data_IF_090109232731
#
_entry.id   IF_090109232731
#
_cell.length_a   1.000
_cell.length_b   1.000
_cell.length_c   1.000
_cell.angle_alpha   90.00
_cell.angle_beta   90.00
_cell.angle_gamma   90.00
#
_symmetry.space_group_name_H-M   'P 1'
#
loop_
_entity.id
_entity.type
_entity.pdbx_description
1 polymer ?
#
# COMPACT_ATOMS: atom_id res chain seq x y z
N UNK A 1 -16.89 53.78 -57.42
CA UNK A 1 -15.48 53.87 -57.37
C UNK A 1 -15.22 53.67 -56.07
N UNK A 2 -14.25 52.73 -55.85
CA UNK A 2 -13.20 52.44 -54.73
C UNK A 2 -14.15 52.00 -53.46
N UNK A 3 -13.84 51.40 -52.28
CA UNK A 3 -12.99 49.70 -52.31
C UNK A 3 -13.30 49.39 -50.83
N UNK A 4 -13.21 47.82 -50.22
CA UNK A 4 -13.21 46.99 -49.45
C UNK A 4 -12.87 47.47 -47.98
N UNK A 5 -13.45 47.30 -47.27
CA UNK A 5 -13.29 46.97 -45.99
C UNK A 5 -13.17 45.60 -45.24
N UNK A 6 -12.48 44.62 -45.17
CA UNK A 6 -11.85 43.79 -45.61
C UNK A 6 -12.14 43.04 -43.55
N UNK A 7 -12.79 41.85 -43.83
CA UNK A 7 -13.02 41.47 -42.03
C UNK A 7 -11.87 41.39 -41.43
N UNK A 8 -11.65 41.67 -39.99
CA UNK A 8 -10.83 41.81 -38.47
C UNK A 8 -11.10 39.90 -38.33
N UNK A 9 -9.89 38.94 -39.11
CA UNK A 9 -10.20 37.87 -38.20
C UNK A 9 -8.98 37.85 -37.79
N UNK A 10 -9.17 37.76 -36.59
CA UNK A 10 -7.74 37.59 -35.47
C UNK A 10 -7.33 36.41 -35.10
N UNK A 11 -6.54 36.14 -35.69
CA UNK A 11 -5.52 35.21 -35.34
C UNK A 11 -5.03 35.11 -34.07
N UNK A 12 -5.78 34.20 -33.57
CA UNK A 12 -5.45 33.51 -31.86
C UNK A 12 -4.74 32.64 -32.40
N UNK A 13 -3.12 33.09 -32.33
CA UNK A 13 -2.23 31.80 -31.69
C UNK A 13 -2.31 31.00 -30.67
N UNK A 14 -3.34 29.62 -30.70
CA UNK A 14 -2.82 28.57 -29.63
C UNK A 14 -1.69 28.29 -29.46
N UNK A 15 -1.09 28.91 -28.96
CA UNK A 15 0.39 28.34 -28.07
C UNK A 15 -0.05 26.86 -27.89
N UNK A 16 1.14 26.05 -28.48
CA UNK A 16 1.10 24.38 -27.75
C UNK A 16 1.51 24.64 -26.54
N UNK A 17 0.38 23.53 -26.22
CA UNK A 17 0.71 23.03 -24.51
C UNK A 17 1.69 22.41 -24.70
N UNK A 18 2.71 22.90 -23.98
CA UNK A 18 4.39 22.01 -23.63
C UNK A 18 3.97 20.70 -23.42
N UNK A 19 4.56 20.14 -24.13
CA UNK A 19 4.23 18.32 -23.84
C UNK A 19 4.60 18.04 -22.36
N UNK A 20 3.47 16.90 -21.79
CA UNK A 20 3.84 16.31 -20.61
C UNK A 20 5.03 16.29 -20.26
N UNK A 21 5.99 16.23 -20.75
CA UNK A 21 7.48 15.37 -20.96
C UNK A 21 8.27 15.87 -20.15
N UNK A 22 8.11 17.42 -20.66
CA UNK A 22 8.83 18.46 -20.15
C UNK A 22 8.57 18.81 -18.36
N UNK A 23 7.80 18.26 -17.95
CA UNK A 23 7.08 18.24 -16.34
C UNK A 23 8.08 17.01 -15.89
N UNK A 24 8.33 16.13 -16.59
CA UNK A 24 8.92 15.15 -15.85
C UNK A 24 10.37 15.15 -15.27
N UNK A 25 10.08 14.95 -13.51
CA UNK A 25 11.51 15.09 -12.94
C UNK A 25 12.71 14.30 -13.00
N UNK A 26 13.64 14.62 -12.73
CA UNK A 26 15.19 13.89 -13.79
C UNK A 26 14.93 12.34 -12.95
N UNK A 27 15.37 10.80 -13.47
CA UNK A 27 15.07 10.18 -13.30
C UNK A 27 15.74 10.24 -12.04
N UNK A 28 15.40 8.78 -10.52
CA UNK A 28 15.43 8.59 -9.30
C UNK A 28 16.78 7.81 -9.88
N UNK A 29 17.28 8.00 -8.85
CA UNK A 29 18.85 7.22 -8.64
C UNK A 29 18.83 5.40 -8.58
N UNK A 30 19.12 5.00 -9.31
CA UNK A 30 18.79 3.26 -9.50
C UNK A 30 19.21 2.96 -7.95
N UNK A 31 17.92 2.10 -7.61
CA UNK A 31 18.27 1.40 -6.02
C UNK A 31 19.80 0.37 -6.84
N UNK A 32 20.93 0.68 -6.01
CA UNK A 32 21.65 -0.13 -6.74
C UNK A 32 21.60 -1.43 -5.88
N UNK A 33 21.35 -2.74 -6.71
CA UNK A 33 21.47 -3.65 -6.40
C UNK A 33 22.98 -4.29 -6.39
N UNK A 34 23.62 -5.04 -5.20
CA UNK A 34 25.05 -5.66 -5.17
C UNK A 34 25.18 -6.33 -6.50
N UNK A 35 25.83 -6.07 -8.03
CA UNK A 35 25.56 -6.81 -9.05
C UNK A 35 26.60 -7.96 -8.53
N UNK A 36 25.91 -9.50 -8.35
CA UNK A 36 26.46 -10.87 -8.69
C UNK A 36 25.43 -11.45 -9.45
N UNK A 37 25.34 -11.19 -10.78
CA UNK A 37 26.06 -12.09 -12.40
C UNK A 37 24.90 -13.65 -12.27
N UNK A 38 24.22 -13.28 -13.37
CA UNK A 38 23.82 -14.58 -14.04
C UNK A 38 24.72 -15.86 -13.93
N UNK A 39 24.36 -17.08 -13.63
CA UNK A 39 25.28 -18.23 -14.21
C UNK A 39 25.84 -18.93 -13.43
N UNK A 40 25.69 -18.61 -12.16
CA UNK A 40 26.65 -19.84 -11.06
C UNK A 40 25.60 -19.34 -10.02
N UNK A 41 25.61 -20.63 -9.23
CA UNK A 41 24.56 -21.06 -7.54
C UNK A 41 25.88 -20.34 -6.88
N UNK A 42 25.39 -18.87 -7.00
CA UNK A 42 25.86 -17.94 -5.83
C UNK A 42 25.02 -17.92 -4.55
N UNK A 43 25.14 -18.37 -3.38
CA UNK A 43 24.36 -18.39 -2.39
C UNK A 43 23.88 -17.15 -2.18
N UNK A 44 21.91 -17.59 -1.84
CA UNK A 44 20.92 -16.72 -1.99
C UNK A 44 21.64 -15.46 -1.01
N UNK A 45 21.39 -14.36 -1.21
CA UNK A 45 22.51 -12.76 -1.22
C UNK A 45 20.72 -12.85 0.36
N UNK A 46 21.08 -13.20 1.41
CA UNK A 46 20.61 -13.37 2.56
C UNK A 46 20.18 -11.97 2.85
N UNK A 47 18.37 -11.43 3.35
CA UNK A 47 18.01 -10.49 3.63
C UNK A 47 18.50 -10.05 5.01
N UNK A 48 19.53 -9.05 5.41
CA UNK A 48 19.75 -8.92 6.27
C UNK A 48 19.30 -8.37 7.48
N UNK A 49 18.76 -9.07 8.67
CA UNK A 49 17.45 -9.15 9.82
C UNK A 49 17.69 -7.09 9.53
N UNK A 50 16.46 -7.17 9.35
CA UNK A 50 15.93 -5.43 9.13
C UNK A 50 15.46 -5.52 10.61
N UNK A 51 15.29 -4.49 11.50
CA UNK A 51 14.71 -4.00 12.50
C UNK A 51 13.43 -3.65 12.50
N UNK A 52 12.15 -4.11 12.87
CA UNK A 52 10.95 -4.12 12.97
C UNK A 52 10.49 -2.73 13.64
N UNK A 53 9.96 -1.56 12.89
CA UNK A 53 9.59 -0.27 13.03
C UNK A 53 8.04 -0.28 12.52
N UNK A 54 7.52 0.12 13.50
CA UNK A 54 5.96 0.61 13.49
C UNK A 54 5.50 1.24 14.59
N UNK A 55 4.26 1.75 14.84
CA UNK A 55 3.24 2.16 16.18
C UNK A 55 3.91 1.69 17.16
N UNK A 56 2.97 1.91 18.70
CA UNK A 56 3.23 1.22 19.76
C UNK A 56 2.01 0.66 19.88
N UNK A 57 1.69 -0.79 20.09
CA UNK A 57 -0.07 -1.16 20.14
C UNK A 57 -0.86 -0.44 20.51
N UNK A 58 -2.42 -0.53 20.26
CA UNK A 58 -3.29 0.28 20.61
C UNK A 58 -3.67 0.21 21.06
N UNK A 59 -3.66 0.81 22.92
CA UNK A 59 -4.02 -0.31 24.30
C UNK A 59 -5.51 0.08 24.58
N UNK A 60 -6.71 0.60 23.84
CA UNK A 60 -7.96 0.70 24.00
C UNK A 60 -8.53 0.19 23.06
N UNK A 61 -7.70 -0.63 21.78
CA UNK A 61 -8.61 -1.25 20.84
C UNK A 61 -9.28 -2.77 21.39
N UNK A 62 -10.24 -3.06 20.21
CA UNK A 62 -10.72 -4.26 20.79
C UNK A 62 -9.93 -5.34 19.66
N UNK A 63 -9.17 -6.38 20.16
CA UNK A 63 -8.83 -7.31 19.69
C UNK A 63 -9.14 -8.07 18.96
N UNK A 64 -8.91 -8.08 17.39
CA UNK A 64 -9.87 -9.06 16.31
C UNK A 64 -8.77 -9.96 16.10
N UNK A 65 -8.46 -11.57 16.63
CA UNK A 65 -8.14 -12.88 16.31
C UNK A 65 -8.64 -13.31 14.80
N UNK A 66 -7.31 -13.51 13.93
CA UNK A 66 -7.96 -14.19 12.91
C UNK A 66 -6.99 -15.68 12.72
N UNK A 67 -7.80 -16.56 12.68
CA UNK A 67 -7.09 -17.90 12.23
C UNK A 67 -8.31 -18.53 10.86
N UNK A 68 -7.24 -18.61 9.78
CA UNK A 68 -8.32 -18.58 8.65
C UNK A 68 -9.61 -18.16 8.67
N UNK A 69 -10.68 -18.94 8.72
CA UNK A 69 -12.03 -17.99 8.12
C UNK A 69 -12.44 -18.26 9.99
N UNK A 70 -11.99 -18.36 10.93
CA UNK A 70 -12.47 -18.16 12.05
C UNK A 70 -12.13 -16.54 12.76
N UNK A 71 -12.84 -16.11 13.14
CA UNK A 71 -12.81 -14.50 13.63
C UNK A 71 -13.69 -14.87 14.92
N UNK A 72 -12.16 -14.16 16.08
CA UNK A 72 -12.79 -13.90 17.80
C UNK A 72 -12.03 -12.17 17.93
N UNK A 73 -13.16 -11.72 18.24
CA UNK A 73 -13.46 -10.96 19.04
C UNK A 73 -13.47 -11.01 20.87
N UNK A 74 -12.09 -10.21 21.13
CA UNK A 74 -12.51 -10.22 23.08
C UNK A 74 -12.96 -11.53 23.52
N UNK A 75 -12.75 -12.90 23.10
CA UNK A 75 -12.97 -13.99 23.69
C UNK A 75 -14.04 -14.70 22.72
N UNK A 76 -15.05 -14.17 21.99
CA UNK A 76 -16.35 -14.26 21.18
C UNK A 76 -15.96 -14.66 19.54
N UNK A 77 -16.62 -15.77 19.33
CA UNK A 77 -16.55 -16.02 18.06
C UNK A 77 -17.45 -15.90 17.02
N UNK A 78 -16.86 -15.52 15.99
CA UNK A 78 -17.81 -14.97 14.69
C UNK A 78 -17.53 -15.78 13.25
N UNK A 79 -18.42 -16.41 12.74
CA UNK A 79 -18.21 -17.04 11.59
C UNK A 79 -18.11 -15.59 10.75
N UNK A 80 -17.04 -15.99 9.31
CA UNK A 80 -16.82 -14.66 8.36
C UNK A 80 -17.71 -14.56 7.67
N UNK A 81 -18.71 -15.46 7.04
CA UNK A 81 -19.59 -15.67 6.26
C UNK A 81 -21.07 -15.22 6.09
N UNK A 82 -21.86 -15.43 7.79
CA UNK A 82 -23.05 -15.24 7.63
C UNK A 82 -23.17 -13.83 7.60
N UNK A 83 -24.40 -12.95 6.86
CA UNK A 83 -24.73 -11.50 6.76
C UNK A 83 -25.29 -11.27 8.07
N UNK A 84 -25.95 -12.17 8.93
CA UNK A 84 -26.52 -11.89 10.38
C UNK A 84 -24.89 -11.70 11.31
N UNK A 85 -23.98 -12.48 11.21
CA UNK A 85 -22.70 -12.70 11.88
C UNK A 85 -22.16 -11.30 11.30
N UNK A 86 -22.03 -10.51 10.61
CA UNK A 86 -21.26 -9.48 9.64
C UNK A 86 -21.90 -8.26 10.65
N UNK A 87 -23.23 -8.36 10.62
CA UNK A 87 -23.95 -7.49 11.29
C UNK A 87 -24.23 -7.44 12.44
N UNK A 88 -23.97 -8.57 13.47
CA UNK A 88 -23.28 -8.53 15.10
C UNK A 88 -22.18 -8.05 15.07
N UNK A 89 -20.97 -8.33 14.21
CA UNK A 89 -19.73 -7.71 14.30
C UNK A 89 -19.59 -6.71 14.32
N UNK A 90 -20.22 -5.93 13.34
CA UNK A 90 -20.18 -4.31 13.13
C UNK A 90 -20.92 -3.68 14.07
N UNK A 91 -22.15 -3.98 14.66
CA UNK A 91 -22.40 -3.51 16.28
C UNK A 91 -21.38 -3.67 17.35
N UNK A 92 -20.98 -4.42 17.16
CA UNK A 92 -19.77 -4.51 17.93
C UNK A 92 -18.37 -3.76 18.14
N UNK A 93 -17.77 -3.55 16.88
CA UNK A 93 -17.22 -2.90 16.48
C UNK A 93 -17.21 -1.24 16.07
N UNK A 94 -18.87 -0.77 16.33
CA UNK A 94 -19.58 0.76 15.81
C UNK A 94 -18.44 1.50 16.32
N UNK A 95 -17.96 2.25 16.33
CA UNK A 95 -17.13 3.03 16.63
C UNK A 95 -16.26 3.16 17.81
N UNK A 96 -15.56 2.02 17.30
CA UNK A 96 -14.01 1.77 18.05
C UNK A 96 -12.92 1.45 17.33
N UNK A 97 -12.08 1.71 17.69
CA UNK A 97 -10.42 1.48 17.03
C UNK A 97 -10.66 -0.36 17.13
N UNK A 98 -10.32 -1.00 16.21
CA UNK A 98 -10.32 -2.42 16.11
C UNK A 98 -8.45 -2.67 15.56
N UNK A 99 -7.86 -3.58 16.58
CA UNK A 99 -6.70 -4.49 15.89
C UNK A 99 -6.88 -5.42 15.85
N UNK A 100 -6.12 -5.88 14.07
CA UNK A 100 -6.46 -6.83 13.99
C UNK A 100 -4.87 -7.84 13.83
N UNK A 101 -5.42 -8.90 14.50
CA UNK A 101 -4.05 -9.93 14.66
C UNK A 101 -4.29 -11.56 13.66
N UNK A 102 -3.41 -11.15 12.65
CA UNK A 102 -3.78 -12.51 11.93
C UNK A 102 -2.73 -13.20 12.18
N UNK A 103 -3.28 -15.00 12.08
CA UNK A 103 -2.39 -15.96 12.15
C UNK A 103 -1.33 -16.21 11.09
N UNK A 104 -0.25 -16.76 10.64
CA UNK A 104 0.53 -16.92 9.50
C UNK A 104 -0.34 -17.07 8.21
N UNK A 105 -1.71 -18.08 7.91
CA UNK A 105 -2.61 -18.86 7.07
C UNK A 105 -3.98 -17.88 7.14
N UNK A 106 -4.40 -16.76 7.25
CA UNK A 106 -5.54 -16.12 6.94
C UNK A 106 -5.39 -15.16 5.87
N UNK A 107 -5.45 -15.48 4.80
CA UNK A 107 -5.03 -15.05 3.47
C UNK A 107 -6.45 -13.43 3.28
N UNK A 108 -6.08 -12.60 2.36
CA UNK A 108 -6.70 -11.29 2.10
C UNK A 108 -7.76 -11.76 1.73
N UNK A 109 -8.07 -13.01 1.07
CA UNK A 109 -9.09 -13.36 -0.12
C UNK A 109 -10.43 -13.73 1.04
N UNK A 110 -9.78 -14.18 1.95
CA UNK A 110 -10.65 -14.53 3.13
C UNK A 110 -11.33 -13.78 3.97
N UNK A 111 -10.59 -12.34 3.97
CA UNK A 111 -10.90 -11.49 4.95
C UNK A 111 -11.15 -10.41 4.36
N UNK A 112 -11.98 -10.52 3.04
CA UNK A 112 -12.45 -9.48 2.51
C UNK A 112 -13.85 -8.30 2.91
N UNK A 113 -14.98 -9.33 3.22
CA UNK A 113 -15.74 -9.18 4.29
C UNK A 113 -15.84 -8.46 4.84
N UNK A 114 -14.92 -8.91 6.18
CA UNK A 114 -14.71 -8.71 7.32
C UNK A 114 -13.68 -7.28 6.90
N UNK A 115 -12.96 -6.71 6.70
CA UNK A 115 -12.74 -5.18 6.37
C UNK A 115 -13.50 -4.80 5.82
N UNK A 116 -14.35 -5.00 5.05
CA UNK A 116 -15.36 -4.24 4.06
C UNK A 116 -16.13 -3.99 5.53
N UNK A 117 -16.68 -4.87 6.98
CA UNK A 117 -18.08 -4.28 7.70
C UNK A 117 -16.72 -3.29 8.66
N UNK A 118 -15.30 -3.73 8.91
CA UNK A 118 -14.26 -2.87 9.53
C UNK A 118 -14.23 -1.45 8.86
N UNK A 119 -14.47 -1.01 7.72
CA UNK A 119 -14.48 -0.14 6.61
C UNK A 119 -15.66 0.80 7.13
N UNK A 120 -16.77 -0.15 6.90
CA UNK A 120 -18.07 0.77 7.48
C UNK A 120 -18.39 1.15 8.84
N UNK A 121 -17.59 0.52 10.08
CA UNK A 121 -18.21 0.53 10.96
C UNK A 121 -17.21 0.70 12.31
N UNK A 122 -16.11 0.59 11.90
CA UNK A 122 -14.98 0.79 12.99
C UNK A 122 -14.90 1.94 12.88
N UNK A 123 -13.88 3.06 14.04
CA UNK A 123 -13.33 4.16 13.78
C UNK A 123 -12.46 3.89 13.44
N UNK A 124 -11.45 3.44 14.00
CA UNK A 124 -10.07 3.32 13.14
C UNK A 124 -9.45 1.38 13.34
N UNK A 125 -8.77 1.22 12.67
CA UNK A 125 -8.71 -0.40 12.04
C UNK A 125 -6.90 -0.12 12.06
N UNK A 126 -6.49 -1.41 12.77
CA UNK A 126 -4.98 -1.31 13.33
C UNK A 126 -4.55 -2.67 12.55
N UNK A 127 -3.26 -3.11 11.98
CA UNK A 127 -3.43 -4.60 11.64
C UNK A 127 -1.70 -4.23 12.54
N UNK A 128 -1.56 -5.32 13.26
CA UNK A 128 -0.68 -6.09 13.91
C UNK A 128 0.27 -6.83 13.55
N UNK A 129 1.68 -6.24 13.96
CA UNK A 129 3.15 -7.04 13.61
C UNK A 129 3.03 -8.28 13.81
N UNK A 130 3.05 -9.65 12.79
CA UNK A 130 3.30 -10.71 13.62
C UNK A 130 4.49 -11.10 14.42
N UNK A 131 5.83 -10.61 14.37
CA UNK A 131 6.68 -10.88 15.15
C UNK A 131 7.33 -9.91 15.89
N UNK A 132 6.61 -8.74 15.99
CA UNK A 132 6.87 -7.84 17.05
C UNK A 132 5.83 -7.04 17.59
N UNK A 133 6.01 -6.38 18.76
CA UNK A 133 4.35 -5.48 19.57
C UNK A 133 4.18 -4.37 19.10
N UNK A 134 4.41 -4.16 17.47
CA UNK A 134 4.05 -2.68 17.14
C UNK A 134 2.99 -3.09 16.19
N UNK A 135 1.76 -1.86 15.77
CA UNK A 135 1.05 -1.87 14.88
C UNK A 135 0.89 -0.99 13.94
N UNK A 136 0.07 -1.10 12.80
CA UNK A 136 -0.37 -0.32 11.71
C UNK A 136 -1.15 0.29 11.73
N UNK A 137 -1.82 1.27 11.69
CA UNK A 137 -2.93 2.49 11.60
C UNK A 137 -3.32 1.92 9.92
N UNK A 138 -4.59 1.78 9.80
CA UNK A 138 -5.28 1.38 8.48
C UNK A 138 -6.09 2.13 7.82
N UNK A 139 -6.11 2.81 6.54
CA UNK A 139 -7.38 3.24 5.87
C UNK A 139 -7.66 1.94 4.89
N UNK A 140 -8.81 1.54 5.07
CA UNK A 140 -9.12 0.36 4.21
C UNK A 140 -9.83 0.61 2.99
N UNK A 141 -9.56 0.46 1.70
CA UNK A 141 -10.09 0.70 0.40
C UNK A 141 -9.81 -1.08 -0.31
N UNK A 142 -10.84 -1.06 -0.57
CA UNK A 142 -11.51 -2.47 -1.07
C UNK A 142 -10.64 -1.35 -3.09
N UNK A 143 -11.18 -2.37 -4.30
CA UNK A 143 -10.68 -2.16 -5.53
C UNK A 143 -11.60 -1.46 -6.00
N UNK A 144 -12.90 -0.52 -5.62
CA UNK A 144 -13.51 0.28 -6.20
C UNK A 144 -13.06 1.49 -5.39
N UNK A 145 -12.77 1.45 -4.07
CA UNK A 145 -12.24 2.93 -3.47
C UNK A 145 -10.96 3.03 -3.39
N UNK A 146 -10.23 1.84 -4.29
CA UNK A 146 -8.32 2.41 -4.56
C UNK A 146 -8.97 2.65 -5.48
N UNK A 147 -10.08 2.51 -7.02
CA UNK A 147 -9.40 3.11 -8.15
C UNK A 147 -10.23 4.62 -7.97
N UNK A 148 -10.95 4.70 -7.48
CA UNK A 148 -11.50 6.32 -7.01
C UNK A 148 -10.54 6.79 -6.50
N UNK A 149 -9.84 6.04 -5.40
CA UNK A 149 -8.40 7.10 -5.10
C UNK A 149 -7.46 7.35 -6.25
N UNK A 150 -7.09 6.54 -7.24
CA UNK A 150 -6.37 6.04 -8.28
C UNK A 150 -6.72 8.10 -8.80
N UNK A 151 -8.35 8.08 -9.15
CA UNK A 151 -8.69 8.75 -10.31
C UNK A 151 -8.83 10.17 -9.55
N UNK A 152 -8.53 10.40 -8.60
CA UNK A 152 -8.32 11.96 -7.64
C UNK A 152 -6.89 12.63 -8.12
N UNK A 153 -7.21 13.67 -8.87
CA UNK A 153 -5.62 14.43 -10.05
C UNK A 153 -4.42 15.17 -8.46
N UNK A 154 -3.62 14.11 -7.91
CA UNK A 154 -3.14 14.84 -7.06
C UNK A 154 -2.22 14.10 -7.68
N UNK A 155 -1.00 15.31 -7.97
CA UNK A 155 0.80 14.76 -7.63
C UNK A 155 1.56 13.54 -6.80
N UNK A 156 1.72 12.73 -7.04
CA UNK A 156 2.37 11.79 -5.85
C UNK A 156 1.64 10.72 -5.46
N UNK A 157 0.64 10.09 -5.83
CA UNK A 157 -0.01 8.77 -5.19
C UNK A 157 0.89 7.97 -5.25
N UNK A 158 1.55 7.31 -4.47
CA UNK A 158 2.28 6.28 -4.35
C UNK A 158 1.77 5.48 -4.20
N UNK A 159 2.52 4.07 -3.93
CA UNK A 159 1.94 2.64 -3.87
C UNK A 159 3.00 1.81 -4.00
N UNK A 160 3.31 0.53 -2.81
CA UNK A 160 3.40 -0.90 -3.04
C UNK A 160 2.92 -1.62 -3.66
N UNK A 161 2.88 -2.14 -4.71
CA UNK A 161 2.28 -3.69 -5.31
C UNK A 161 3.42 -4.41 -4.66
N UNK A 162 2.43 -5.85 -3.98
CA UNK A 162 3.20 -6.82 -3.31
C UNK A 162 3.00 -7.61 -3.35
N UNK A 163 3.46 -8.32 -4.37
CA UNK A 163 3.60 -9.36 -5.66
C UNK A 163 4.44 -10.91 -4.83
N UNK A 164 3.81 -12.21 -5.33
CA UNK A 164 4.72 -13.17 -4.53
C UNK A 164 6.46 -12.80 -5.16
N UNK A 165 6.70 -12.30 -5.73
CA UNK A 165 8.34 -12.52 -6.09
C UNK A 165 9.34 -10.76 -6.06
N UNK A 166 8.10 -9.85 -5.19
CA UNK A 166 8.58 -8.78 -4.65
C UNK A 166 7.76 -7.55 -4.30
N UNK A 167 8.34 -6.41 -4.30
CA UNK A 167 7.59 -5.41 -4.38
C UNK A 167 7.65 -4.64 -5.84
N UNK A 168 6.76 -4.02 -5.94
CA UNK A 168 6.60 -3.01 -7.39
C UNK A 168 6.71 -1.62 -6.72
N UNK A 169 7.23 -0.51 -6.64
CA UNK A 169 7.25 1.05 -6.68
C UNK A 169 6.37 2.00 -7.46
N UNK A 170 5.04 2.33 -7.00
CA UNK A 170 4.82 2.94 -8.52
C UNK A 170 4.05 4.35 -7.88
N UNK A 171 4.05 5.43 -8.71
CA UNK A 171 3.18 6.58 -8.66
C UNK A 171 2.31 6.64 -10.06
N UNK A 172 1.23 7.67 -9.85
CA UNK A 172 0.84 8.01 -10.89
C UNK A 172 1.34 8.64 -12.17
N UNK A 173 2.18 8.45 -12.30
CA UNK A 173 3.18 8.91 -13.45
C UNK A 173 3.86 7.89 -13.74
N UNK A 174 3.50 6.63 -13.49
CA UNK A 174 4.09 5.54 -13.85
C UNK A 174 5.21 4.58 -12.93
N UNK A 175 5.40 3.61 -13.22
CA UNK A 175 6.36 2.80 -12.24
C UNK A 175 8.06 3.67 -11.84
N UNK A 176 8.65 3.38 -11.11
CA UNK A 176 9.87 3.93 -10.67
C UNK A 176 11.05 2.94 -11.44
N UNK A 177 11.81 3.74 -12.30
CA UNK A 177 12.82 3.28 -12.68
C UNK A 177 14.17 2.01 -11.86
N UNK A 178 13.69 1.06 -11.90
CA UNK A 178 13.88 0.06 -11.04
C UNK A 178 15.48 -0.75 -12.23
N UNK A 179 16.27 -1.75 -11.70
CA UNK A 179 17.32 -2.59 -12.37
C UNK A 179 16.64 -3.49 -13.60
N UNK A 180 15.36 -4.06 -12.82
CA UNK A 180 14.43 -4.41 -13.70
C UNK A 180 13.61 -4.02 -14.69
N UNK A 181 13.33 -4.17 -16.24
CA UNK A 181 12.39 -3.21 -16.73
C UNK A 181 11.06 -3.68 -16.83
N UNK A 182 11.34 -5.13 -16.52
CA UNK A 182 9.71 -6.22 -16.81
C UNK A 182 9.24 -6.44 -15.27
N UNK A 183 10.14 -6.35 -14.06
CA UNK A 183 9.52 -6.99 -12.62
C UNK A 183 10.18 -6.23 -11.63
N UNK A 184 10.14 -7.18 -10.17
CA UNK A 184 10.26 -6.16 -9.26
C UNK A 184 11.02 -5.27 -9.00
N UNK A 185 10.76 -3.94 -8.28
CA UNK A 185 11.07 -2.77 -8.24
C UNK A 185 12.39 -3.11 -6.68
N UNK A 186 11.89 -4.00 -6.02
CA UNK A 186 12.79 -4.57 -4.72
C UNK A 186 12.46 -6.31 -5.02
N UNK A 187 13.69 -6.94 -4.91
CA UNK A 187 13.23 -8.19 -5.37
C UNK A 187 13.02 -9.08 -3.83
N UNK A 188 12.08 -10.42 -3.77
CA UNK A 188 12.89 -10.67 -2.61
C UNK A 188 14.18 -11.71 -2.51
N UNK A 189 14.75 -11.59 -0.91
CA UNK A 189 16.62 -12.29 -0.75
C UNK A 189 16.04 -13.01 0.08
N UNK A 190 17.10 -14.18 -0.20
CA UNK A 190 17.16 -15.68 0.79
C UNK A 190 15.30 -15.86 0.52
N UNK A 191 14.65 -15.71 -0.07
CA UNK A 191 13.05 -16.26 0.15
C UNK A 191 12.36 -15.40 0.82
N UNK A 192 12.77 -14.16 1.35
CA UNK A 192 12.01 -12.94 2.57
C UNK A 192 12.06 -11.65 1.54
N UNK A 193 10.97 -11.03 1.78
CA UNK A 193 10.79 -9.46 1.50
C UNK A 193 12.29 -8.38 1.77
N UNK A 194 12.40 -8.36 0.97
CA UNK A 194 13.74 -7.04 1.20
C UNK A 194 12.99 -5.65 1.93
N UNK A 195 12.57 -5.48 3.21
CA UNK A 195 11.87 -4.32 3.79
C UNK A 195 13.30 -3.88 3.82
N UNK A 196 14.27 -3.88 4.14
CA UNK A 196 15.12 -2.68 4.05
C UNK A 196 15.33 -1.95 2.80
N UNK A 197 15.47 -2.64 1.64
CA UNK A 197 15.72 -1.87 0.29
C UNK A 197 13.98 -0.94 0.14
N UNK A 198 13.07 -2.05 0.28
CA UNK A 198 11.85 -1.01 0.35
C UNK A 198 11.70 0.00 1.09
N UNK A 199 12.19 0.21 2.47
CA UNK A 199 12.30 1.25 2.80
C UNK A 199 13.23 2.40 2.55
N UNK A 200 13.85 2.15 2.12
CA UNK A 200 15.54 3.18 1.70
C UNK A 200 14.89 3.83 0.06
N UNK A 201 14.31 3.08 -0.64
CA UNK A 201 12.56 3.39 -1.88
C UNK A 201 11.72 3.95 -1.37
N UNK A 202 11.03 3.84 -0.64
CA UNK A 202 9.66 5.07 -0.09
C UNK A 202 10.74 6.26 0.46
N UNK A 203 11.51 6.47 1.39
CA UNK A 203 12.52 7.77 1.82
C UNK A 203 12.84 8.36 0.78
N UNK A 204 13.19 8.18 -0.94
CA UNK A 204 14.18 8.44 -1.13
C UNK A 204 12.51 9.29 -2.32
N UNK A 205 11.73 8.65 -2.30
CA UNK A 205 10.20 8.75 -2.92
C UNK A 205 9.56 10.00 -1.86
N UNK A 206 9.82 10.30 -1.02
CA UNK A 206 8.91 10.82 -0.04
C UNK A 206 9.66 11.98 -0.26
N UNK A 207 11.26 12.06 -0.15
CA UNK A 207 12.30 13.52 -0.73
C UNK A 207 11.53 14.07 -1.55
N UNK A 208 11.36 13.25 -2.52
CA UNK A 208 11.01 13.62 -4.25
C UNK A 208 9.38 13.92 -4.12
N UNK A 209 8.64 13.62 -3.46
CA UNK A 209 7.28 13.86 -3.79
C UNK A 209 6.92 14.69 -2.12
N UNK A 210 6.93 15.19 -1.54
CA UNK A 210 6.87 16.08 -0.67
C UNK A 210 5.78 15.95 0.28
N UNK A 211 4.85 16.50 -1.25
CA UNK A 211 3.58 16.39 -0.74
C UNK A 211 2.62 15.30 -0.52
N UNK A 212 3.16 14.15 -0.93
CA UNK A 212 2.26 13.01 -0.71
C UNK A 212 2.26 12.95 0.66
N UNK A 213 1.34 13.02 1.49
CA UNK A 213 0.58 12.67 2.18
C UNK A 213 -0.12 11.39 2.81
N UNK A 214 0.17 10.49 1.79
CA UNK A 214 -0.64 9.21 1.53
C UNK A 214 0.13 8.34 0.93
N UNK A 215 -0.03 6.71 1.30
CA UNK A 215 0.40 5.77 1.11
C UNK A 215 -0.43 4.17 0.49
N UNK A 216 -0.37 3.81 -0.33
CA UNK A 216 -1.16 2.23 -0.13
C UNK A 216 -0.28 1.33 -0.39
N UNK A 217 -0.48 0.31 0.50
CA UNK A 217 0.07 -1.25 0.08
C UNK A 217 -1.06 -1.65 -0.64
N UNK A 218 -0.38 -2.31 -1.73
CA UNK A 218 -1.76 -3.13 -2.86
C UNK A 218 -1.35 -4.70 -2.72
N UNK A 219 -1.32 -5.56 -1.89
CA UNK A 219 -1.30 -7.14 -1.94
C UNK A 219 -1.76 -7.80 -3.15
N UNK A 220 -0.68 -8.66 -3.46
CA UNK A 220 -2.03 -9.87 -4.66
C UNK A 220 -3.05 -10.28 -3.33
N UNK A 221 -4.11 -11.06 -4.21
CA UNK A 221 -5.08 -11.12 -3.01
C UNK A 221 -4.73 -12.80 -2.62
N UNK A 222 -3.43 -13.54 -3.15
CA UNK A 222 -3.49 -14.85 -2.57
C UNK A 222 -2.03 -14.39 -1.50
N UNK A 223 -2.53 -13.08 -1.23
CA UNK A 223 -1.06 -13.08 -0.10
C UNK A 223 -2.02 -13.25 1.59
N UNK A 224 -1.06 -13.33 3.03
CA UNK A 224 -1.33 -13.76 4.16
C UNK A 224 -1.54 -12.19 4.49
N UNK A 225 -2.22 -11.64 5.55
CA UNK A 225 -2.23 -10.81 6.41
C UNK A 225 -1.13 -10.02 6.79
N UNK A 226 -0.48 -11.94 7.67
CA UNK A 226 0.45 -11.50 8.32
C UNK A 226 1.78 -10.78 7.15
N UNK A 227 1.58 -11.64 6.29
CA UNK A 227 3.09 -10.71 4.75
C UNK A 227 2.52 -9.66 4.35
N UNK A 228 1.44 -9.33 4.39
CA UNK A 228 1.09 -8.08 4.23
C UNK A 228 1.54 -6.86 5.56
N UNK A 229 1.41 -7.39 6.82
CA UNK A 229 2.11 -6.32 7.75
C UNK A 229 3.19 -6.47 7.65
N UNK A 230 4.08 -7.43 7.25
CA UNK A 230 5.50 -7.25 7.41
C UNK A 230 5.95 -5.86 6.51
N UNK A 231 5.28 -6.49 5.36
CA UNK A 231 6.04 -5.29 4.35
C UNK A 231 5.55 -3.34 4.75
N UNK A 232 4.23 -3.41 5.55
CA UNK A 232 3.89 -2.49 6.40
C UNK A 232 5.30 -2.05 7.42
N UNK A 233 6.02 -2.22 7.85
CA UNK A 233 7.05 -1.89 8.45
C UNK A 233 8.10 -1.30 7.48
N UNK A 234 8.37 -1.20 6.36
CA UNK A 234 9.16 -0.37 5.30
C UNK A 234 8.93 0.99 5.30
N UNK A 235 7.38 0.76 5.54
CA UNK A 235 6.47 2.63 5.88
C UNK A 235 7.41 3.34 6.61
N UNK A 236 7.94 2.65 7.79
CA UNK A 236 8.64 3.35 9.19
C UNK A 236 10.27 3.52 9.33
N UNK A 237 10.41 5.03 9.57
CA UNK A 237 11.99 5.04 9.38
C UNK A 237 12.62 4.31 10.91
N UNK A 238 11.86 4.93 12.09
CA UNK A 238 12.40 4.35 13.41
C UNK A 238 10.80 4.14 13.97
N UNK A 239 10.94 3.43 15.38
CA UNK A 239 9.88 3.61 16.05
C UNK A 239 8.78 5.08 16.09
N UNK A 240 7.66 4.23 15.71
CA UNK A 240 6.67 5.72 15.77
C UNK A 240 6.91 6.96 14.59
N UNK A 241 7.45 6.92 14.01
CA UNK A 241 7.74 7.15 12.76
C UNK A 241 7.67 7.03 11.35
N UNK A 242 6.49 7.16 10.75
CA UNK A 242 6.03 7.01 9.64
C UNK A 242 6.58 7.85 8.53
N UNK A 243 7.30 7.65 7.46
CA UNK A 243 7.36 8.24 6.06
C UNK A 243 6.20 8.90 5.44
N UNK A 244 4.81 8.65 6.01
CA UNK A 244 3.37 9.09 5.24
C UNK A 244 2.62 9.63 6.39
N UNK A 245 2.03 10.31 6.54
CA UNK A 245 0.69 10.22 7.76
C UNK A 245 -0.54 9.73 7.62
N UNK A 246 -0.84 8.89 6.01
CA UNK A 246 -1.57 8.22 5.63
C UNK A 246 -1.58 6.88 5.42
N UNK A 247 -1.59 5.93 5.72
CA UNK A 247 -1.28 4.16 5.54
C UNK A 247 -2.18 3.83 5.20
N UNK A 248 -2.78 3.32 3.76
CA UNK A 248 -3.87 2.72 3.05
C UNK A 248 -3.44 1.05 2.86
N UNK A 249 -4.56 -0.13 3.18
CA UNK A 249 -4.45 -0.94 2.34
C UNK A 249 -5.79 -1.63 1.75
N UNK A 250 -5.36 -1.97 0.58
CA UNK A 250 -6.01 -2.17 -0.43
C UNK A 250 -6.81 -4.11 -0.36
N UNK A 251 -8.05 -4.69 -0.38
CA UNK A 251 -8.07 -5.78 0.25
C UNK A 251 -9.07 -5.93 -2.03
N UNK A 252 -9.13 -7.47 -1.71
CA UNK A 252 -10.25 -7.44 -2.88
C UNK A 252 -11.55 -6.84 -2.42
N UNK A 253 -12.32 -6.77 -3.03
CA UNK A 253 -13.33 -6.69 -3.25
C UNK A 253 -14.80 -7.82 -3.25
N UNK A 254 -15.74 -7.75 -1.85
CA UNK A 254 -16.02 -8.90 -1.55
C UNK A 254 -17.14 -9.13 -2.89
N UNK A 255 -17.08 -10.63 -2.40
CA UNK A 255 -18.01 -10.48 -3.54
C UNK A 255 -19.56 -10.57 -3.53
N UNK A 256 -20.26 -10.17 -4.48
CA UNK A 256 -21.92 -9.99 -4.10
C UNK A 256 -23.34 -10.56 -3.97
#
# INVERSE_FOLDING_TARGET
MLALLMLGVGCREEKPAEPLASLAPPPLPVLSVPSKDAGGEAPAVEASPVEVFGEALPSKALRLELAGESLRLEGETFASRPPAEASRLAERVRGKAVLLVPDADTFLAQTSELLATLRQAAEEVWLRHPDADVAYPLVLRDEEGFREWLAEVAPGKLRIIQRADGFELSTSVGKLPGADPNGPSVPVRGGKQDIATLRRGLGLLKGRFKTAEDICLVPSFGTPLAQAARALSGVYTAPGEPLFDTLCLVYPTPPP
#
